data_IF_052824207277
#
_entry.id   IF_052824207277
#
_cell.length_a   1.000
_cell.length_b   1.000
_cell.length_c   1.000
_cell.angle_alpha   90.00
_cell.angle_beta   90.00
_cell.angle_gamma   90.00
#
_symmetry.space_group_name_H-M   'P 1'
#
loop_
_entity.id
_entity.type
_entity.pdbx_description
1 polymer ?
#
# COMPACT_ATOMS: atom_id res chain seq x y z
N UNK A 1 -50.50 45.79 8.45
CA UNK A 1 -49.11 45.30 8.74
C UNK A 1 -48.97 43.97 9.02
N UNK A 2 -49.23 42.98 8.14
CA UNK A 2 -49.46 41.41 7.70
C UNK A 2 -47.67 41.22 6.96
N UNK A 3 -47.07 41.10 8.03
CA UNK A 3 -45.48 40.51 7.76
C UNK A 3 -44.96 39.61 8.48
N UNK A 4 -45.62 39.05 9.45
CA UNK A 4 -45.47 37.94 10.43
C UNK A 4 -45.27 36.33 9.57
N UNK A 5 -46.73 36.33 9.43
CA UNK A 5 -46.71 34.57 8.69
C UNK A 5 -45.84 34.61 7.90
N UNK A 6 -45.02 35.44 6.75
CA UNK A 6 -43.91 35.30 5.53
C UNK A 6 -43.03 34.42 6.66
N UNK A 7 -42.39 35.47 7.62
CA UNK A 7 -41.26 35.63 8.10
C UNK A 7 -41.03 34.08 8.99
N UNK A 8 -42.16 33.08 9.59
CA UNK A 8 -42.07 32.09 10.51
C UNK A 8 -42.08 31.33 9.52
N UNK A 9 -42.78 31.26 8.17
CA UNK A 9 -42.88 29.91 7.62
C UNK A 9 -41.56 29.88 6.57
N UNK A 10 -40.66 31.26 6.49
CA UNK A 10 -38.83 30.96 6.08
C UNK A 10 -37.99 30.53 7.19
N UNK A 11 -38.63 30.51 8.14
CA UNK A 11 -37.94 29.71 9.26
C UNK A 11 -37.71 28.73 9.58
N UNK A 12 -38.96 28.00 9.17
CA UNK A 12 -39.46 26.83 9.54
C UNK A 12 -39.21 25.74 8.14
N UNK A 13 -39.17 26.72 6.96
CA UNK A 13 -38.19 25.67 5.64
C UNK A 13 -36.98 25.61 5.86
N UNK A 14 -36.14 26.58 6.48
CA UNK A 14 -34.52 26.62 6.51
C UNK A 14 -34.06 25.95 7.65
N UNK A 15 -34.93 25.50 8.34
CA UNK A 15 -34.66 24.63 9.79
C UNK A 15 -35.03 22.94 9.40
N UNK A 16 -36.06 23.12 8.36
CA UNK A 16 -35.59 21.90 7.65
C UNK A 16 -34.94 21.33 6.76
N UNK A 17 -35.03 22.18 5.74
CA UNK A 17 -33.68 21.95 5.32
C UNK A 17 -31.97 21.11 5.85
N UNK A 18 -32.03 21.75 7.19
CA UNK A 18 -31.17 21.66 8.06
C UNK A 18 -30.68 19.87 8.53
N UNK A 19 -32.22 19.86 8.49
CA UNK A 19 -32.44 18.28 8.95
C UNK A 19 -31.85 16.99 7.80
N UNK A 20 -31.88 17.24 6.73
CA UNK A 20 -31.10 16.49 5.96
C UNK A 20 -29.83 16.24 6.14
N UNK A 21 -29.88 15.16 6.85
CA UNK A 21 -28.55 14.40 7.19
C UNK A 21 -28.33 13.66 6.17
N UNK A 22 -27.74 14.34 4.91
CA UNK A 22 -27.48 13.07 4.11
C UNK A 22 -25.71 12.56 4.73
N UNK A 23 -26.29 11.12 4.51
CA UNK A 23 -24.76 10.08 5.46
C UNK A 23 -24.20 10.15 4.36
N UNK A 24 -23.18 11.24 4.09
CA UNK A 24 -21.73 11.03 3.40
C UNK A 24 -20.93 9.81 3.34
N UNK A 25 -21.24 8.79 2.43
CA UNK A 25 -20.60 7.81 2.28
C UNK A 25 -19.61 8.07 2.37
N UNK A 26 -18.00 8.03 3.04
CA UNK A 26 -16.96 8.45 2.34
C UNK A 26 -16.30 7.49 1.79
N UNK A 27 -15.91 7.51 0.72
CA UNK A 27 -15.22 6.08 -0.20
C UNK A 27 -13.75 6.41 0.86
N UNK A 28 -13.21 4.78 1.30
CA UNK A 28 -12.33 3.97 1.35
C UNK A 28 -11.43 4.57 -0.09
N UNK A 29 -9.98 4.52 0.91
CA UNK A 29 -9.17 4.69 -0.68
C UNK A 29 -9.22 4.26 -1.67
N UNK A 30 -9.47 4.95 -3.02
CA UNK A 30 -9.23 4.49 -4.17
C UNK A 30 -7.77 3.89 -4.64
N UNK A 31 -7.86 2.42 -5.58
CA UNK A 31 -9.03 1.90 -5.92
C UNK A 31 -9.73 0.92 -4.94
N UNK A 32 -10.78 1.05 -4.61
CA UNK A 32 -11.83 -0.20 -3.45
C UNK A 32 -11.53 -1.64 -3.66
N UNK A 33 -11.26 -2.03 -4.31
CA UNK A 33 -11.18 -3.33 -4.51
C UNK A 33 -11.88 -3.47 -5.94
N UNK A 34 -12.09 -2.22 -6.68
CA UNK A 34 -12.93 -2.45 -8.29
C UNK A 34 -11.83 -2.90 -9.28
N UNK A 35 -10.11 -2.85 -9.27
CA UNK A 35 -9.30 -3.75 -10.20
C UNK A 35 -8.94 -5.09 -9.59
N UNK A 36 -9.62 -5.53 -8.29
CA UNK A 36 -9.31 -6.80 -7.88
C UNK A 36 -7.99 -6.42 -6.69
N UNK A 37 -7.51 -7.24 -6.06
CA UNK A 37 -6.60 -6.75 -5.10
C UNK A 37 -5.26 -7.47 -5.13
N UNK A 38 -5.45 -8.28 -6.81
CA UNK A 38 -4.15 -9.03 -7.27
C UNK A 38 -3.64 -8.03 -8.14
N UNK A 39 -3.76 -6.81 -8.75
CA UNK A 39 -2.72 -5.93 -9.18
C UNK A 39 -2.56 -5.32 -7.88
N UNK A 40 -2.40 -5.54 -6.44
CA UNK A 40 -1.89 -5.06 -5.15
C UNK A 40 -0.64 -6.00 -4.90
N UNK A 41 -0.94 -6.99 -5.63
CA UNK A 41 0.27 -7.96 -5.27
C UNK A 41 1.22 -8.07 -6.69
N UNK A 42 0.67 -7.87 -7.69
CA UNK A 42 1.51 -7.14 -8.76
C UNK A 42 2.70 -6.09 -8.76
N UNK A 43 1.46 -5.01 -8.06
CA UNK A 43 2.52 -3.93 -7.98
C UNK A 43 4.00 -3.99 -6.80
N UNK A 44 3.12 -4.86 -6.04
CA UNK A 44 4.42 -5.31 -5.09
C UNK A 44 5.77 -6.02 -5.53
N UNK A 45 5.13 -6.21 -5.88
CA UNK A 45 6.19 -7.83 -7.12
C UNK A 45 7.41 -6.50 -7.58
N UNK A 46 6.68 -5.74 -8.55
CA UNK A 46 7.19 -4.94 -9.23
C UNK A 46 8.00 -4.28 -8.83
N UNK A 47 7.82 -3.56 -7.43
CA UNK A 47 8.17 -3.14 -6.61
C UNK A 47 10.00 -3.70 -6.02
N UNK A 48 9.64 -4.69 -5.75
CA UNK A 48 10.40 -5.60 -5.30
C UNK A 48 11.81 -6.18 -6.33
N UNK A 49 11.45 -6.35 -7.69
CA UNK A 49 12.12 -6.67 -8.67
C UNK A 49 13.20 -5.37 -8.44
N UNK A 50 12.27 -4.21 -8.45
CA UNK A 50 13.47 -2.37 -8.49
C UNK A 50 13.68 -2.69 -7.15
N UNK A 51 13.59 -2.92 -6.31
CA UNK A 51 14.10 -3.57 -4.65
C UNK A 51 15.59 -4.12 -5.19
N UNK A 52 15.22 -5.23 -5.73
CA UNK A 52 16.79 -6.09 -5.86
C UNK A 52 17.63 -5.67 -6.97
N UNK A 53 17.30 -5.10 -7.94
CA UNK A 53 18.13 -4.38 -9.08
C UNK A 53 18.68 -2.92 -7.90
N UNK A 54 18.37 -2.35 -7.62
CA UNK A 54 18.88 -1.50 -6.73
C UNK A 54 19.93 -1.72 -5.44
N UNK A 55 19.92 -2.52 -4.99
CA UNK A 55 20.71 -4.20 -4.46
C UNK A 55 21.82 -4.28 -5.07
N UNK A 56 21.60 -4.80 -6.71
CA UNK A 56 22.56 -5.10 -7.47
C UNK A 56 23.64 -3.45 -7.15
N UNK A 57 23.05 -3.12 -8.16
CA UNK A 57 23.54 -1.76 -8.83
C UNK A 57 24.65 -0.84 -7.26
N UNK A 58 23.98 -0.58 -6.16
CA UNK A 58 24.56 -0.25 -5.30
C UNK A 58 26.31 -1.40 -4.96
N UNK A 59 26.19 -2.76 -4.56
CA UNK A 59 27.39 -3.49 -4.59
C UNK A 59 28.22 -3.22 -6.02
N UNK A 60 27.32 -2.88 -7.15
CA UNK A 60 28.87 -2.97 -8.93
C UNK A 60 29.33 -1.48 -7.83
N UNK A 61 28.85 -0.90 -7.69
CA UNK A 61 29.60 0.78 -7.37
C UNK A 61 30.40 0.66 -6.16
N UNK A 62 30.41 -0.03 -4.93
CA UNK A 62 30.84 -0.11 -3.80
C UNK A 62 32.29 0.31 -3.91
N UNK A 63 33.01 -0.20 -4.80
CA UNK A 63 34.05 0.36 -4.70
C UNK A 63 34.59 1.46 -5.89
N UNK A 64 33.58 2.36 -6.36
CA UNK A 64 34.14 3.83 -7.67
C UNK A 64 33.83 4.43 -6.28
N UNK A 65 34.80 5.10 -6.65
CA UNK A 65 34.82 6.67 -6.12
C UNK A 65 34.50 7.55 -7.09
N UNK A 66 34.58 7.76 -8.41
CA UNK A 66 34.62 8.87 -9.20
C UNK A 66 32.85 9.44 -9.10
N UNK A 67 32.88 10.82 -9.46
CA UNK A 67 31.72 11.60 -9.44
C UNK A 67 30.10 10.96 -9.85
N UNK A 68 30.22 10.24 -10.93
CA UNK A 68 29.63 9.65 -11.49
C UNK A 68 29.01 8.37 -11.04
N UNK A 69 29.80 7.42 -10.29
CA UNK A 69 29.55 6.26 -10.05
C UNK A 69 28.90 6.85 -8.67
N UNK A 70 29.46 7.48 -7.64
CA UNK A 70 28.98 7.98 -6.32
C UNK A 70 27.58 8.36 -6.43
N UNK A 71 27.13 9.12 -7.70
CA UNK A 71 25.56 9.98 -8.02
C UNK A 71 24.58 8.83 -8.15
N UNK A 72 25.39 7.93 -9.09
CA UNK A 72 24.48 6.73 -9.53
C UNK A 72 24.07 6.05 -8.17
N UNK A 73 24.95 5.87 -7.22
CA UNK A 73 25.02 4.38 -5.96
C UNK A 73 23.52 5.53 -5.09
N UNK A 74 23.56 6.56 -4.90
CA UNK A 74 22.81 7.43 -4.21
C UNK A 74 21.28 7.23 -4.96
N UNK A 75 21.35 7.56 -6.13
CA UNK A 75 20.27 7.53 -6.88
C UNK A 75 19.54 6.06 -6.69
N UNK A 76 20.57 5.25 -6.49
CA UNK A 76 20.01 3.61 -6.60
C UNK A 76 19.56 3.60 -5.27
N UNK A 77 20.30 3.67 -3.98
CA UNK A 77 19.80 3.81 -3.09
C UNK A 77 18.57 4.13 -2.96
N UNK A 78 18.50 5.94 -2.93
CA UNK A 78 16.95 6.01 -2.86
C UNK A 78 15.90 5.88 -3.78
N UNK A 79 16.08 5.28 -4.31
CA UNK A 79 15.11 4.39 -5.68
C UNK A 79 15.15 2.76 -4.65
N UNK A 80 15.60 2.49 -4.23
CA UNK A 80 15.56 1.14 -3.18
C UNK A 80 14.68 1.27 -2.16
N UNK A 81 15.08 2.66 -1.21
CA UNK A 81 14.33 3.41 -0.31
C UNK A 81 12.72 3.56 -0.49
N UNK A 82 12.79 3.91 -1.33
CA UNK A 82 11.14 4.75 -1.86
C UNK A 82 10.42 3.52 -2.35
N UNK A 83 10.54 2.30 -3.17
CA UNK A 83 9.88 0.93 -3.54
C UNK A 83 9.83 0.18 -2.42
N UNK A 84 10.67 -0.01 -1.41
CA UNK A 84 10.13 -0.18 -0.11
C UNK A 84 9.67 -0.09 0.37
N UNK A 85 9.41 1.26 1.00
CA UNK A 85 8.05 2.21 1.24
C UNK A 85 6.81 1.91 0.68
N UNK A 86 6.73 2.00 -0.81
CA UNK A 86 5.58 1.59 -1.19
C UNK A 86 5.23 0.36 -1.18
N UNK A 87 5.85 -1.19 -1.02
CA UNK A 87 5.74 -2.01 -0.39
C UNK A 87 5.00 -2.36 1.33
N UNK A 88 5.33 -1.08 1.86
CA UNK A 88 5.10 -0.71 3.27
C UNK A 88 3.62 -0.27 3.10
N UNK A 89 3.71 0.94 2.12
CA UNK A 89 2.23 1.53 2.57
C UNK A 89 1.24 1.13 2.14
N UNK A 90 1.14 0.06 0.98
CA UNK A 90 0.68 -1.08 0.37
C UNK A 90 -0.11 -1.92 1.26
N UNK A 91 0.85 -2.21 1.89
CA UNK A 91 -0.14 -3.23 3.07
C UNK A 91 -0.60 -2.61 4.07
N UNK A 92 -0.06 -1.29 4.89
CA UNK A 92 -0.71 -0.82 5.64
C UNK A 92 -2.19 -0.01 5.14
N UNK A 93 -2.15 0.44 4.39
CA UNK A 93 -3.21 1.59 3.80
C UNK A 93 -4.11 0.81 3.07
N UNK A 94 -3.79 -0.27 1.94
CA UNK A 94 -4.92 -0.40 1.39
C UNK A 94 -5.07 -2.36 2.31
N UNK A 95 -4.31 -3.16 2.13
CA UNK A 95 -4.58 -4.24 2.87
C UNK A 95 -4.81 -4.24 4.61
N UNK A 96 -3.71 -3.64 5.61
CA UNK A 96 -4.67 -3.54 6.82
C UNK A 96 -5.49 -2.74 7.45
N UNK A 97 -5.48 -1.43 6.24
CA UNK A 97 -6.66 -0.77 6.82
C UNK A 97 -8.19 -1.30 6.22
N UNK A 98 -7.69 -1.66 5.24
CA UNK A 98 -9.33 -1.69 4.11
C UNK A 98 -9.48 -3.19 4.07
N UNK A 99 -8.82 -3.97 3.48
CA UNK A 99 -9.32 -4.92 3.23
C UNK A 99 -9.08 -6.54 4.13
N UNK A 100 -8.13 -6.35 5.22
CA UNK A 100 -8.02 -7.52 6.52
C UNK A 100 -9.40 -6.91 7.32
N UNK A 101 -10.24 -7.60 7.80
CA UNK A 101 -11.21 -7.42 8.67
C UNK A 101 -11.33 -8.50 10.13
N UNK A 102 -11.85 -7.81 10.98
CA UNK A 102 -11.33 -8.45 11.97
C UNK A 102 -12.42 -9.78 12.86
N UNK A 103 -13.79 -9.34 11.80
CA UNK A 103 -14.84 -10.35 11.97
C UNK A 103 -14.70 -11.37 10.85
N UNK A 104 -13.78 -11.16 10.24
CA UNK A 104 -13.47 -12.33 9.02
C UNK A 104 -12.65 -13.67 9.26
N UNK A 105 -12.75 -14.83 8.70
CA UNK A 105 -11.58 -16.18 8.97
C UNK A 105 -10.75 -16.07 8.14
N UNK A 106 -9.56 -16.51 8.98
CA UNK A 106 -8.06 -16.63 8.53
C UNK A 106 -7.68 -14.74 9.24
N UNK A 107 -8.32 -13.65 10.11
CA UNK A 107 -8.20 -12.54 10.18
C UNK A 107 -6.52 -12.47 10.84
N UNK A 108 -6.31 -13.49 11.78
CA UNK A 108 -4.43 -13.72 12.43
C UNK A 108 -3.25 -13.75 11.33
N UNK A 109 -4.28 -15.11 10.41
CA UNK A 109 -3.33 -15.68 9.88
C UNK A 109 -2.87 -14.67 8.29
N UNK A 110 -3.62 -13.62 7.89
CA UNK A 110 -3.24 -12.77 6.99
C UNK A 110 -2.65 -11.59 7.55
N UNK A 111 -2.82 -11.15 9.03
CA UNK A 111 -2.46 -10.08 9.61
C UNK A 111 -0.87 -10.19 9.55
N UNK A 112 -0.43 -11.59 10.54
CA UNK A 112 0.66 -12.10 10.59
C UNK A 112 1.30 -12.04 9.29
N UNK A 113 1.19 -12.87 8.22
CA UNK A 113 1.67 -12.82 7.07
C UNK A 113 1.93 -11.11 6.22
N UNK A 114 0.39 -10.30 6.01
CA UNK A 114 1.01 -8.68 5.89
C UNK A 114 1.91 -8.21 6.58
N UNK A 115 1.97 -8.47 8.25
CA UNK A 115 3.28 -7.86 8.75
C UNK A 115 4.44 -8.58 8.49
N UNK A 116 4.64 -9.86 8.16
CA UNK A 116 5.95 -10.47 7.42
C UNK A 116 6.96 -9.70 6.18
N UNK A 117 5.66 -9.45 5.26
CA UNK A 117 5.76 -8.44 4.33
C UNK A 117 6.23 -7.18 4.49
N UNK A 118 5.77 -6.88 5.69
CA UNK A 118 6.67 -4.93 5.97
C UNK A 118 7.67 -5.16 6.72
N UNK A 119 7.86 -6.26 7.14
CA UNK A 119 9.29 -6.28 8.21
C UNK A 119 10.51 -6.79 6.92
N UNK A 120 10.38 -7.86 5.72
CA UNK A 120 11.20 -7.95 4.99
C UNK A 120 11.38 -6.53 4.48
N UNK A 121 10.63 -5.64 3.78
CA UNK A 121 10.52 -4.70 2.90
C UNK A 121 11.72 -3.76 3.95
N UNK A 122 11.14 -3.60 5.42
CA UNK A 122 12.47 -2.63 5.97
C UNK A 122 13.74 -3.28 5.60
N UNK A 123 13.53 -4.78 5.70
CA UNK A 123 15.27 -5.54 5.73
C UNK A 123 15.75 -4.98 4.64
N UNK A 124 14.80 -5.04 3.60
CA UNK A 124 15.60 -4.37 2.17
C UNK A 124 16.22 -2.97 2.09
N UNK A 125 15.64 -2.48 3.14
CA UNK A 125 16.24 -0.38 3.33
C UNK A 125 17.58 -0.87 4.30
N UNK A 126 17.68 -1.43 4.72
CA UNK A 126 19.11 -2.00 6.04
C UNK A 126 20.01 -2.78 5.12
N UNK A 127 19.66 -3.31 3.63
CA UNK A 127 20.85 -4.04 3.35
C UNK A 127 21.04 -4.19 1.64
N UNK A 128 21.61 -4.93 0.94
CA UNK A 128 22.13 -5.07 -0.62
C UNK A 128 22.71 -6.38 -0.60
N UNK A 129 21.75 -7.66 -0.03
CA UNK A 129 22.20 -9.03 -0.25
C UNK A 129 20.86 -9.04 -0.70
N UNK A 130 20.80 -10.12 -1.93
CA UNK A 130 20.36 -10.79 -2.64
C UNK A 130 19.20 -11.10 -1.93
N UNK A 131 19.36 -12.28 -1.23
CA UNK A 131 19.11 -12.96 -0.54
C UNK A 131 17.90 -11.96 0.46
N UNK A 132 18.07 -11.06 0.78
CA UNK A 132 17.09 -10.07 0.96
C UNK A 132 16.06 -9.88 0.30
N UNK A 133 16.35 -9.29 -0.81
CA UNK A 133 15.05 -9.04 -1.75
C UNK A 133 14.15 -10.89 -2.16
N UNK A 134 14.96 -11.52 -2.08
CA UNK A 134 14.58 -13.07 -2.37
C UNK A 134 13.57 -13.18 -1.11
N UNK A 135 13.80 -13.13 -0.21
CA UNK A 135 13.20 -13.23 1.39
C UNK A 135 11.29 -12.19 0.60
N UNK A 136 11.87 -11.22 0.48
CA UNK A 136 10.77 -10.47 0.35
C UNK A 136 9.76 -10.54 -0.47
N UNK A 137 10.53 -11.28 -1.68
CA UNK A 137 9.36 -12.17 -3.06
C UNK A 137 8.57 -13.49 -2.26
N UNK A 138 9.64 -14.21 -1.28
CA UNK A 138 9.09 -15.54 -1.07
C UNK A 138 7.89 -14.55 0.18
N UNK A 139 7.96 -13.68 0.63
CA UNK A 139 6.52 -13.25 1.80
C UNK A 139 5.72 -12.49 1.31
N UNK A 140 5.63 -11.52 -0.05
CA UNK A 140 4.70 -11.38 -1.30
C UNK A 140 3.71 -12.59 -1.13
N UNK A 141 4.54 -13.84 -1.36
CA UNK A 141 3.79 -14.59 -1.95
C UNK A 141 2.84 -15.35 -0.84
N UNK A 142 3.81 -15.52 0.32
CA UNK A 142 2.99 -16.38 1.64
C UNK A 142 2.10 -15.23 1.75
N UNK A 143 2.25 -14.27 1.80
CA UNK A 143 0.96 -13.15 1.99
C UNK A 143 -0.56 -13.02 0.79
N UNK A 144 -0.21 -13.39 -0.38
CA UNK A 144 -0.56 -13.93 -1.63
C UNK A 144 -1.60 -15.33 -1.23
N UNK A 145 -0.72 -16.73 -0.73
CA UNK A 145 -1.63 -17.57 -0.66
C UNK A 145 -2.33 -17.36 1.19
N UNK A 146 -1.70 -16.60 1.81
CA UNK A 146 -2.49 -16.56 3.41
C UNK A 146 -4.09 -15.60 2.70
N UNK A 147 -3.83 -14.66 1.68
CA UNK A 147 -5.06 -13.65 1.51
C UNK A 147 -6.10 -14.12 0.64
N UNK A 148 -5.76 -14.80 -0.48
CA UNK A 148 -6.70 -15.37 -1.55
C UNK A 148 -7.15 -17.02 -1.45
N UNK A 149 -6.23 -17.58 -0.15
CA UNK A 149 -6.51 -19.32 -0.19
C UNK A 149 -6.07 -20.05 -1.49
N UNK A 150 -5.56 -19.41 -2.21
CA UNK A 150 -5.06 -20.23 -3.52
C UNK A 150 -3.66 -20.11 -3.66
N UNK A 151 -2.40 -20.80 -4.76
CA UNK A 151 -1.62 -20.29 -5.64
C UNK A 151 -1.29 -19.22 -6.56
N UNK A 152 -0.82 -18.06 -5.90
CA UNK A 152 -0.02 -16.88 -6.77
C UNK A 152 -0.28 -17.41 -8.40
N UNK A 153 -1.34 -16.88 -9.66
CA UNK A 153 -1.36 -16.89 -10.95
C UNK A 153 -0.81 -15.32 -11.39
N UNK A 154 0.29 -15.04 -10.48
CA UNK A 154 0.84 -13.52 -11.07
C UNK A 154 1.36 -13.46 -12.06
N UNK A 155 1.04 -12.73 -13.28
CA UNK A 155 1.46 -12.46 -14.63
C UNK A 155 2.72 -12.14 -14.86
N UNK A 156 3.97 -13.06 -14.63
CA UNK A 156 5.44 -12.12 -14.92
C UNK A 156 4.63 -11.51 -16.42
N UNK A 157 5.27 -10.39 -16.35
CA UNK A 157 5.56 -8.97 -17.56
C UNK A 157 6.55 -10.13 -18.50
#
# INVERSE_FOLDING_TARGET
MKIFPALTAAFFVSLAAMTLNQTALAHCQVPCGIYDDQRRFEDMLEDQETIAKGMAQVREMAEKSDPLSVNQTVRWISTKEAHATNVQHTISQYFMTQRIKADKDGYAKKLAAAHAVMVAAMKCKQNTDAEVADTLRAKIYDFYRAYEGKEPQLHKK
#
